data_IF_880301951043
#
_entry.id   IF_880301951043
#
_cell.length_a   1.000
_cell.length_b   1.000
_cell.length_c   1.000
_cell.angle_alpha   90.00
_cell.angle_beta   90.00
_cell.angle_gamma   90.00
#
_symmetry.space_group_name_H-M   'P 1'
#
loop_
_entity.id
_entity.type
_entity.pdbx_description
1 polymer ?
2 non-polymer ?
3 water ?
#
# COMPACT_ATOMS: atom_id res chain seq x y z
N UNK A 1 -12.49 -5.29 -2.01
CA UNK A 1 -11.94 -4.02 -1.68
C UNK A 1 -10.52 -4.03 -2.20
N UNK A 2 -9.99 -2.88 -2.59
CA UNK A 2 -8.57 -2.76 -2.88
C UNK A 2 -7.88 -2.78 -1.51
N UNK A 3 -6.65 -3.26 -1.41
CA UNK A 3 -5.89 -3.24 -0.17
C UNK A 3 -4.66 -2.40 -0.41
N UNK A 4 -4.42 -1.41 0.42
CA UNK A 4 -3.31 -0.47 0.27
C UNK A 4 -2.42 -0.57 1.52
N UNK A 5 -1.19 -1.05 1.37
CA UNK A 5 -0.21 -1.10 2.46
C UNK A 5 0.57 0.20 2.37
N UNK A 6 0.78 0.88 3.48
CA UNK A 6 1.55 2.11 3.45
C UNK A 6 1.80 2.65 4.84
N UNK A 7 2.05 3.94 4.90
CA UNK A 7 2.32 4.65 6.14
C UNK A 7 1.22 5.63 6.38
N UNK A 8 0.87 5.87 7.63
CA UNK A 8 -0.04 6.93 7.97
C UNK A 8 0.85 8.18 7.90
N UNK A 9 0.54 9.21 7.12
CA UNK A 9 1.43 10.36 6.99
C UNK A 9 1.55 11.23 8.24
N UNK A 10 0.61 11.10 9.18
CA UNK A 10 0.77 11.74 10.47
C UNK A 10 1.93 11.14 11.22
N UNK A 11 2.29 9.87 11.02
CA UNK A 11 3.40 9.25 11.74
C UNK A 11 4.61 9.30 10.83
N UNK A 12 4.51 8.96 9.54
CA UNK A 12 5.66 8.96 8.65
C UNK A 12 5.13 9.46 7.32
N UNK A 13 5.57 10.61 6.87
CA UNK A 13 5.03 11.23 5.67
C UNK A 13 5.11 10.32 4.45
N UNK A 14 4.00 10.14 3.74
CA UNK A 14 4.01 9.32 2.55
C UNK A 14 3.04 9.90 1.55
N UNK A 15 3.51 10.86 0.77
CA UNK A 15 2.69 11.51 -0.26
C UNK A 15 2.07 10.51 -1.25
N UNK A 16 2.81 9.55 -1.86
CA UNK A 16 2.27 8.51 -2.72
C UNK A 16 1.16 7.69 -2.05
N UNK A 17 1.30 7.38 -0.75
CA UNK A 17 0.28 6.66 0.01
C UNK A 17 -1.02 7.46 0.06
N UNK A 18 -0.95 8.75 0.40
CA UNK A 18 -2.15 9.60 0.44
C UNK A 18 -2.79 9.78 -0.92
N UNK A 19 -1.96 9.92 -1.96
CA UNK A 19 -2.46 10.02 -3.32
C UNK A 19 -3.23 8.77 -3.77
N UNK A 20 -2.75 7.58 -3.40
CA UNK A 20 -3.42 6.32 -3.71
C UNK A 20 -4.82 6.29 -3.09
N UNK A 21 -4.93 6.66 -1.81
CA UNK A 21 -6.23 6.70 -1.14
C UNK A 21 -7.18 7.67 -1.82
N UNK A 22 -6.70 8.88 -2.14
CA UNK A 22 -7.61 9.82 -2.78
C UNK A 22 -8.04 9.43 -4.18
N UNK A 23 -7.14 8.78 -4.96
CA UNK A 23 -7.50 8.31 -6.29
C UNK A 23 -8.59 7.23 -6.18
N UNK A 24 -8.48 6.29 -5.23
CA UNK A 24 -9.52 5.29 -5.06
C UNK A 24 -10.82 5.94 -4.63
N UNK A 25 -10.83 6.95 -3.75
CA UNK A 25 -12.05 7.66 -3.40
C UNK A 25 -12.63 8.36 -4.63
N UNK A 26 -11.87 9.07 -5.46
CA UNK A 26 -12.46 9.74 -6.63
C UNK A 26 -13.04 8.72 -7.63
N UNK A 27 -12.45 7.53 -7.74
CA UNK A 27 -12.97 6.47 -8.59
C UNK A 27 -14.09 5.66 -7.96
N UNK A 28 -14.55 6.04 -6.75
CA UNK A 28 -15.59 5.33 -6.00
C UNK A 28 -15.28 3.86 -5.75
N UNK A 29 -14.04 3.59 -5.36
CA UNK A 29 -13.58 2.25 -5.08
C UNK A 29 -13.32 2.05 -3.58
N UNK A 30 -13.99 1.13 -2.88
CA UNK A 30 -13.75 0.84 -1.47
C UNK A 30 -12.35 0.29 -1.31
N UNK A 31 -11.65 0.70 -0.24
CA UNK A 31 -10.33 0.16 0.03
C UNK A 31 -10.14 0.00 1.53
N UNK A 32 -9.17 -0.81 1.89
CA UNK A 32 -8.75 -1.00 3.25
C UNK A 32 -7.30 -0.50 3.27
N UNK A 33 -6.90 0.32 4.22
CA UNK A 33 -5.52 0.77 4.31
C UNK A 33 -4.85 0.03 5.48
N UNK A 34 -3.66 -0.51 5.27
CA UNK A 34 -2.93 -1.25 6.29
C UNK A 34 -1.67 -0.43 6.57
N UNK A 35 -1.57 0.10 7.78
CA UNK A 35 -0.44 0.95 8.17
C UNK A 35 0.69 0.07 8.69
N UNK A 36 1.89 0.14 8.11
CA UNK A 36 2.97 -0.74 8.56
C UNK A 36 3.83 -0.10 9.66
N UNK A 37 3.61 1.16 10.02
CA UNK A 37 4.40 1.79 11.06
C UNK A 37 3.42 2.38 12.09
N UNK A 38 2.96 1.62 13.09
CA UNK A 38 1.95 2.07 14.04
C UNK A 38 2.42 3.24 14.91
N UNK A 39 3.72 3.43 15.13
CA UNK A 39 4.20 4.61 15.83
C UNK A 39 5.61 4.87 15.34
N UNK A 40 6.07 6.07 15.62
CA UNK A 40 7.31 6.63 15.09
C UNK A 40 8.46 5.68 15.30
N UNK A 41 9.09 5.25 14.21
CA UNK A 41 10.24 4.36 14.25
C UNK A 41 9.96 2.90 14.63
N UNK A 42 8.69 2.47 14.74
CA UNK A 42 8.33 1.10 15.06
C UNK A 42 7.52 0.49 13.90
N UNK A 43 8.09 -0.53 13.25
CA UNK A 43 7.43 -1.29 12.21
C UNK A 43 6.62 -2.42 12.77
N UNK A 44 5.55 -2.73 12.07
CA UNK A 44 4.73 -3.85 12.41
C UNK A 44 5.26 -5.01 11.56
N UNK A 45 6.07 -5.85 12.20
CA UNK A 45 6.70 -6.95 11.48
C UNK A 45 5.77 -8.05 10.99
N UNK A 46 4.62 -8.24 11.64
CA UNK A 46 3.60 -9.19 11.17
C UNK A 46 3.02 -8.69 9.85
N UNK A 47 2.74 -7.39 9.71
CA UNK A 47 2.22 -6.86 8.47
C UNK A 47 3.28 -6.85 7.38
N UNK A 48 4.56 -6.61 7.66
CA UNK A 48 5.59 -6.67 6.62
C UNK A 48 5.71 -8.12 6.15
N UNK A 49 5.71 -9.12 7.06
CA UNK A 49 5.76 -10.52 6.64
C UNK A 49 4.57 -10.90 5.73
N UNK A 50 3.37 -10.40 6.07
CA UNK A 50 2.18 -10.63 5.28
C UNK A 50 2.33 -10.01 3.88
N UNK A 51 2.89 -8.79 3.81
CA UNK A 51 3.11 -8.17 2.53
C UNK A 51 4.08 -8.98 1.68
N UNK A 52 5.20 -9.44 2.27
CA UNK A 52 6.16 -10.22 1.51
C UNK A 52 5.54 -11.51 0.99
N UNK A 53 4.65 -12.13 1.79
CA UNK A 53 3.97 -13.36 1.38
C UNK A 53 3.10 -13.09 0.15
N UNK A 54 2.33 -12.00 0.20
CA UNK A 54 1.46 -11.64 -0.89
C UNK A 54 2.23 -11.32 -2.16
N UNK A 55 3.38 -10.67 -2.01
CA UNK A 55 4.22 -10.34 -3.15
C UNK A 55 5.00 -11.53 -3.67
N UNK A 56 5.18 -12.60 -2.88
CA UNK A 56 6.02 -13.72 -3.25
C UNK A 56 7.49 -13.31 -3.20
N UNK A 57 7.90 -12.43 -2.29
CA UNK A 57 9.28 -11.96 -2.25
C UNK A 57 10.03 -12.53 -1.07
N UNK A 58 11.32 -12.77 -1.27
CA UNK A 58 12.24 -13.12 -0.20
C UNK A 58 13.12 -11.99 0.30
N UNK A 59 13.22 -10.83 -0.35
CA UNK A 59 14.07 -9.75 0.13
C UNK A 59 13.19 -8.49 0.10
N UNK A 60 13.61 -7.39 0.72
CA UNK A 60 12.86 -6.15 0.73
C UNK A 60 13.47 -5.11 -0.20
N UNK A 61 14.50 -5.50 -0.95
CA UNK A 61 15.25 -4.61 -1.82
C UNK A 61 14.34 -3.93 -2.83
N UNK A 62 14.41 -2.61 -2.77
CA UNK A 62 13.68 -1.74 -3.66
C UNK A 62 12.20 -1.56 -3.37
N UNK A 63 11.66 -2.19 -2.33
CA UNK A 63 10.27 -2.03 -2.00
C UNK A 63 9.97 -0.65 -1.42
N UNK A 64 9.04 0.05 -2.02
CA UNK A 64 8.60 1.33 -1.50
C UNK A 64 7.09 1.25 -1.22
N UNK A 65 6.64 2.17 -0.38
CA UNK A 65 5.24 2.28 -0.05
C UNK A 65 4.61 3.38 -0.91
N UNK A 66 3.36 3.28 -1.35
CA UNK A 66 2.44 2.19 -1.05
C UNK A 66 2.62 0.95 -1.92
N UNK A 67 1.99 -0.17 -1.52
CA UNK A 67 1.86 -1.36 -2.34
C UNK A 67 0.36 -1.64 -2.34
N UNK A 68 -0.19 -1.70 -3.55
CA UNK A 68 -1.64 -1.84 -3.76
C UNK A 68 -2.00 -3.17 -4.41
N UNK A 69 -3.09 -3.77 -3.95
CA UNK A 69 -3.64 -5.01 -4.46
C UNK A 69 -5.08 -4.74 -4.90
N UNK A 70 -5.43 -5.32 -6.04
CA UNK A 70 -6.76 -5.19 -6.64
C UNK A 70 -7.79 -6.00 -5.83
N UNK A 71 -9.10 -5.78 -6.04
CA UNK A 71 -10.17 -6.53 -5.36
C UNK A 71 -10.07 -8.04 -5.53
N UNK A 72 -9.56 -8.58 -6.65
CA UNK A 72 -9.40 -10.03 -6.79
C UNK A 72 -8.12 -10.55 -6.14
N UNK A 73 -7.32 -9.71 -5.47
CA UNK A 73 -6.08 -10.07 -4.82
C UNK A 73 -4.80 -9.90 -5.66
N UNK A 74 -4.88 -9.58 -6.94
CA UNK A 74 -3.65 -9.46 -7.70
C UNK A 74 -2.89 -8.20 -7.30
N UNK A 75 -1.58 -8.23 -7.44
CA UNK A 75 -0.73 -7.11 -7.11
C UNK A 75 -0.77 -6.04 -8.19
N UNK A 76 -1.01 -4.78 -7.85
CA UNK A 76 -0.96 -3.71 -8.83
C UNK A 76 0.42 -3.06 -8.78
N UNK A 77 0.92 -2.67 -7.61
CA UNK A 77 2.22 -2.04 -7.47
C UNK A 77 2.07 -0.76 -6.64
N UNK A 78 2.81 0.28 -6.96
CA UNK A 78 2.70 1.52 -6.22
C UNK A 78 1.66 2.46 -6.80
N UNK A 79 1.70 3.73 -6.39
CA UNK A 79 0.74 4.71 -6.86
C UNK A 79 0.90 4.91 -8.38
N UNK A 80 2.10 4.92 -8.94
CA UNK A 80 2.28 5.06 -10.38
C UNK A 80 1.56 3.92 -11.13
N UNK A 81 1.65 2.68 -10.64
CA UNK A 81 0.92 1.59 -11.28
C UNK A 81 -0.59 1.70 -11.10
N UNK A 82 -1.06 2.26 -9.99
CA UNK A 82 -2.48 2.41 -9.76
C UNK A 82 -3.04 3.48 -10.70
N UNK A 83 -2.33 4.58 -10.93
CA UNK A 83 -2.71 5.61 -11.90
C UNK A 83 -2.92 4.93 -13.25
N UNK A 84 -1.99 4.05 -13.65
CA UNK A 84 -2.12 3.36 -14.92
C UNK A 84 -3.27 2.38 -14.96
N UNK A 85 -3.56 1.75 -13.82
CA UNK A 85 -4.59 0.74 -13.72
C UNK A 85 -5.97 1.22 -14.11
N UNK A 86 -6.31 2.48 -13.85
CA UNK A 86 -7.63 2.97 -14.18
C UNK A 86 -7.78 3.49 -15.61
N UNK A 87 -6.72 3.48 -16.40
CA UNK A 87 -6.80 3.91 -17.79
C UNK A 87 -7.26 2.75 -18.67
X LIG B 1 9.99 -3.05 4.08
X LIG B 1 10.18 -2.49 2.76
X LIG B 1 10.76 -1.25 2.92
X LIG B 1 9.88 -0.43 3.63
X LIG B 1 9.76 -0.92 4.91
X LIG B 1 9.18 -2.17 4.89
X LIG B 1 10.37 0.87 3.70
X LIG B 1 10.45 1.54 2.50
X LIG B 1 10.03 2.89 2.31
X LIG B 1 10.31 3.93 3.75
X LIG B 1 10.98 3.64 0.98
X LIG B 1 8.31 3.11 1.84
#
# INVERSE_FOLDING_TARGET
>A
MFKVYGYDSNIHKCGPCDNAKRLLTVKKQPFEFINIMPEKGVFDDEKIAELLTKLGRDTQIGLTMPQVFAPDGSHIGGFDQLREYFK
>B hetero
1 MES O1 C2 C3 N4 C5 C6 C7 C8 S O1S O2S O3S
#
